data_IF_309489382461
#
_entry.id   IF_309489382461
#
_cell.length_a   1.000
_cell.length_b   1.000
_cell.length_c   1.000
_cell.angle_alpha   90.00
_cell.angle_beta   90.00
_cell.angle_gamma   90.00
#
_symmetry.space_group_name_H-M   'P 1'
#
loop_
_entity.id
_entity.type
_entity.pdbx_description
1 polymer ?
#
# COMPACT_ATOMS: atom_id res chain seq x y z
N UNK A 1 2.19 -6.24 -38.20
CA UNK A 1 2.11 -4.99 -37.33
C UNK A 1 0.60 -5.12 -38.21
N UNK A 2 -0.41 -4.95 -37.02
CA UNK A 2 -1.47 -4.85 -36.77
C UNK A 2 -2.11 -2.94 -36.98
N UNK A 3 -2.42 -2.99 -38.45
CA UNK A 3 -2.95 -1.55 -38.08
C UNK A 3 -4.26 -1.44 -38.13
N UNK A 4 -3.99 -1.22 -36.44
CA UNK A 4 -5.98 -0.98 -35.79
C UNK A 4 -6.25 0.46 -36.39
N UNK A 5 -7.45 0.04 -37.68
CA UNK A 5 -7.82 1.66 -38.15
C UNK A 5 -8.35 2.65 -36.55
N UNK A 6 -8.43 4.15 -37.33
CA UNK A 6 -8.57 4.92 -35.91
C UNK A 6 -10.55 4.62 -35.69
N UNK A 7 -11.09 3.91 -36.29
CA UNK A 7 -12.51 3.64 -35.89
C UNK A 7 -12.15 2.95 -34.77
N UNK A 8 -11.35 1.40 -35.51
CA UNK A 8 -11.14 0.96 -34.14
C UNK A 8 -11.20 1.08 -32.87
N UNK A 9 -10.09 2.17 -32.60
CA UNK A 9 -9.23 2.77 -31.83
C UNK A 9 -10.64 3.57 -30.95
N UNK A 10 -10.89 4.11 -31.96
CA UNK A 10 -12.27 5.13 -31.17
C UNK A 10 -13.87 4.14 -30.70
N UNK A 11 -13.89 2.79 -31.28
CA UNK A 11 -15.25 2.61 -30.81
C UNK A 11 -14.81 1.62 -29.29
N UNK A 12 -13.21 1.25 -29.48
CA UNK A 12 -12.46 0.23 -28.37
C UNK A 12 -12.76 1.53 -26.93
N UNK A 13 -12.34 2.67 -27.51
CA UNK A 13 -12.05 3.54 -26.12
C UNK A 13 -13.41 3.56 -25.66
N UNK A 14 -14.65 4.02 -26.12
CA UNK A 14 -16.16 3.94 -26.40
C UNK A 14 -15.95 3.09 -25.60
N UNK A 15 -16.50 1.91 -25.70
CA UNK A 15 -16.83 0.35 -25.04
C UNK A 15 -16.03 0.48 -23.65
N UNK A 16 -14.73 0.93 -23.65
CA UNK A 16 -13.92 0.79 -22.37
C UNK A 16 -14.86 1.78 -21.40
N UNK A 17 -14.86 3.07 -21.86
CA UNK A 17 -15.66 4.07 -21.11
C UNK A 17 -16.92 3.96 -20.42
N UNK A 18 -17.71 2.81 -21.52
CA UNK A 18 -19.34 2.51 -20.59
C UNK A 18 -18.70 1.57 -19.81
N UNK A 19 -18.02 0.78 -19.92
CA UNK A 19 -17.82 -0.60 -18.66
C UNK A 19 -17.69 -0.28 -17.45
N UNK A 20 -16.35 1.18 -17.69
CA UNK A 20 -15.38 1.64 -16.25
C UNK A 20 -17.06 2.30 -15.76
N UNK A 21 -18.00 2.89 -16.37
CA UNK A 21 -19.06 3.49 -16.02
C UNK A 21 -19.75 2.99 -15.61
N UNK A 22 -20.67 1.35 -15.88
CA UNK A 22 -21.34 1.07 -15.84
C UNK A 22 -20.77 0.44 -14.63
N UNK A 23 -19.70 -0.47 -14.21
CA UNK A 23 -18.92 -0.49 -12.96
C UNK A 23 -18.99 0.44 -11.71
N UNK A 24 -18.53 1.33 -12.01
CA UNK A 24 -19.05 2.89 -10.68
C UNK A 24 -20.10 2.65 -10.63
N UNK A 25 -20.71 3.23 -11.70
CA UNK A 25 -22.30 3.22 -11.26
C UNK A 25 -23.15 2.50 -10.13
N UNK A 26 -22.32 1.50 -10.18
CA UNK A 26 -23.12 -0.07 -9.22
C UNK A 26 -22.43 -0.10 -7.70
N UNK A 27 -21.49 0.99 -7.79
CA UNK A 27 -20.82 1.35 -6.44
C UNK A 27 -20.92 -0.05 -5.81
N UNK A 28 -20.82 -1.47 -5.89
CA UNK A 28 -20.40 -2.48 -5.24
C UNK A 28 -18.88 -3.05 -5.10
N UNK A 29 -17.98 -2.04 -6.04
CA UNK A 29 -16.95 -2.35 -6.12
C UNK A 29 -16.54 -4.02 -6.67
N UNK A 30 -15.32 -4.45 -6.87
CA UNK A 30 -14.66 -5.26 -7.42
C UNK A 30 -15.19 -6.88 -6.78
N UNK A 31 -15.42 -6.75 -5.42
CA UNK A 31 -16.40 -7.89 -4.35
C UNK A 31 -17.41 -8.09 -5.07
N UNK A 32 -18.39 -6.73 -5.15
CA UNK A 32 -19.69 -6.78 -5.58
C UNK A 32 -19.41 -7.47 -7.39
N UNK A 33 -18.53 -7.18 -8.08
CA UNK A 33 -18.64 -8.43 -9.15
C UNK A 33 -18.60 -9.84 -8.62
N UNK A 34 -17.54 -10.24 -7.78
CA UNK A 34 -17.51 -12.03 -6.92
C UNK A 34 -18.56 -12.18 -6.52
N UNK A 35 -19.06 -11.67 -4.98
CA UNK A 35 -20.57 -11.77 -5.28
C UNK A 35 -21.84 -12.34 -5.96
N UNK A 36 -21.78 -11.74 -7.46
CA UNK A 36 -22.37 -11.75 -8.42
C UNK A 36 -22.19 -13.03 -9.01
N UNK A 37 -20.99 -14.00 -9.13
CA UNK A 37 -20.26 -15.23 -9.52
C UNK A 37 -19.73 -14.49 -11.03
N UNK A 38 -19.32 -13.81 -10.84
CA UNK A 38 -18.44 -13.82 -12.43
C UNK A 38 -18.00 -14.76 -12.55
N UNK A 39 -17.10 -15.24 -13.95
CA UNK A 39 -16.18 -16.32 -13.83
C UNK A 39 -15.23 -15.81 -14.96
N UNK A 40 -15.29 -14.57 -15.57
CA UNK A 40 -14.08 -13.74 -16.05
C UNK A 40 -14.26 -12.04 -15.34
N UNK A 41 -13.06 -11.77 -15.60
CA UNK A 41 -12.85 -10.17 -15.79
C UNK A 41 -13.11 -9.25 -16.46
N UNK A 42 -14.56 -8.55 -16.02
CA UNK A 42 -14.04 -7.06 -17.58
C UNK A 42 -13.12 -6.76 -17.78
N UNK A 43 -13.10 -6.53 -19.14
CA UNK A 43 -12.06 -6.35 -19.82
C UNK A 43 -10.87 -4.68 -19.56
N UNK A 44 -12.01 -4.30 -18.34
CA UNK A 44 -11.02 -2.93 -17.77
C UNK A 44 -10.61 -3.28 -16.72
N UNK A 45 -10.43 -4.75 -16.47
CA UNK A 45 -9.44 -4.94 -15.29
C UNK A 45 -8.17 -5.67 -15.82
N UNK A 46 -8.28 -5.39 -17.21
CA UNK A 46 -7.47 -6.64 -17.88
C UNK A 46 -5.80 -6.19 -18.50
N UNK A 47 -4.62 -6.02 -17.85
CA UNK A 47 -3.44 -5.88 -17.62
C UNK A 47 -2.66 -6.24 -19.35
N UNK A 48 -2.46 -5.42 -19.92
CA UNK A 48 -1.11 -5.88 -21.12
C UNK A 48 -0.08 -6.23 -20.74
N UNK A 49 0.14 -7.89 -20.14
CA UNK A 49 1.32 -8.22 -20.12
C UNK A 49 2.76 -8.25 -20.61
N UNK A 50 2.75 -6.97 -21.05
CA UNK A 50 3.68 -5.74 -22.04
C UNK A 50 5.15 -5.48 -21.31
N UNK A 51 4.73 -4.87 -19.77
CA UNK A 51 5.42 -4.43 -19.12
C UNK A 51 6.26 -4.76 -18.19
N UNK A 52 5.76 -6.08 -17.52
CA UNK A 52 6.31 -6.29 -16.22
C UNK A 52 6.96 -7.13 -16.31
N UNK A 53 7.44 -7.91 -17.64
CA UNK A 53 8.65 -9.32 -17.59
C UNK A 53 9.72 -9.01 -17.88
N UNK A 54 10.13 -8.74 -16.20
CA UNK A 54 11.12 -9.09 -15.65
C UNK A 54 11.24 -10.82 -15.80
N UNK A 55 11.55 -11.67 -16.41
CA UNK A 55 11.78 -12.78 -15.53
C UNK A 55 11.42 -12.98 -14.20
N UNK A 56 10.62 -13.43 -13.94
CA UNK A 56 10.72 -14.55 -12.37
C UNK A 56 11.64 -15.36 -12.10
N UNK A 57 13.32 -15.08 -11.64
CA UNK A 57 13.95 -15.73 -11.45
C UNK A 57 14.15 -15.56 -9.98
N UNK A 58 13.43 -16.29 -9.21
CA UNK A 58 13.44 -16.34 -7.98
C UNK A 58 15.16 -16.41 -7.66
N UNK A 59 15.74 -15.62 -7.40
CA UNK A 59 16.78 -15.74 -6.95
C UNK A 59 16.91 -15.99 -5.68
N UNK A 60 17.48 -17.19 -4.97
CA UNK A 60 16.62 -17.54 -3.38
C UNK A 60 18.08 -17.00 -2.26
N UNK A 61 18.78 -15.54 -2.81
CA UNK A 61 19.31 -14.83 -2.11
C UNK A 61 19.35 -13.21 -1.95
N UNK A 62 18.39 -12.80 -2.47
CA UNK A 62 17.99 -11.17 -1.93
C UNK A 62 16.25 -11.61 -1.44
N UNK A 63 16.70 -11.17 0.47
CA UNK A 63 15.56 -11.03 1.27
C UNK A 63 15.28 -9.48 1.35
N UNK A 64 14.55 -9.16 1.22
CA UNK A 64 13.82 -7.85 2.13
C UNK A 64 14.11 -7.45 3.53
N UNK A 65 15.50 -6.70 4.10
CA UNK A 65 15.68 -6.89 5.00
C UNK A 65 15.06 -6.90 6.72
N UNK A 66 14.66 -7.56 7.14
CA UNK A 66 14.07 -7.86 8.77
C UNK A 66 14.99 -7.08 9.89
N UNK A 67 14.19 -6.34 10.45
CA UNK A 67 14.90 -5.13 11.44
C UNK A 67 14.35 -5.50 12.88
N UNK A 68 15.42 -5.79 13.89
CA UNK A 68 14.38 -6.14 15.50
C UNK A 68 14.55 -4.91 16.17
N UNK A 69 13.81 -4.31 16.80
CA UNK A 69 13.44 -3.20 17.55
C UNK A 69 13.49 -3.69 18.93
N UNK A 70 13.79 -4.98 19.37
CA UNK A 70 13.73 -5.20 20.91
C UNK A 70 14.90 -4.48 21.47
N UNK A 71 14.55 -4.60 22.55
CA UNK A 71 15.81 -3.86 23.88
C UNK A 71 16.27 -2.00 22.69
N UNK A 72 15.43 -1.80 21.79
CA UNK A 72 16.53 0.15 21.24
C UNK A 72 16.40 0.65 21.72
N UNK A 73 15.34 0.67 23.48
CA UNK A 73 15.26 2.05 24.08
C UNK A 73 16.08 1.79 25.44
N UNK A 74 16.51 0.78 25.61
CA UNK A 74 17.36 0.07 26.86
C UNK A 74 18.69 0.29 26.49
N UNK A 75 18.73 0.01 25.43
CA UNK A 75 20.95 -0.31 25.14
C UNK A 75 21.30 0.74 23.31
N UNK A 76 22.37 1.54 24.13
CA UNK A 76 22.34 2.18 22.69
C UNK A 76 23.51 1.21 22.10
N UNK A 77 23.66 0.40 22.28
CA UNK A 77 24.45 -0.59 21.33
C UNK A 77 23.54 -1.07 20.29
N UNK A 78 22.20 -1.17 20.47
CA UNK A 78 20.97 -1.81 20.02
C UNK A 78 20.57 -0.99 19.17
N UNK A 79 20.43 0.45 19.63
CA UNK A 79 19.97 1.30 19.05
C UNK A 79 20.87 1.69 17.69
N UNK A 80 22.31 1.45 18.06
CA UNK A 80 23.26 1.81 16.81
C UNK A 80 22.83 1.13 15.51
N UNK A 81 23.31 -0.26 16.64
CA UNK A 81 22.74 -1.27 15.27
C UNK A 81 21.42 -1.16 14.57
N UNK A 82 20.51 -0.83 14.63
CA UNK A 82 19.18 -0.64 14.44
C UNK A 82 19.40 0.55 13.82
N UNK A 83 19.87 1.47 13.95
CA UNK A 83 20.35 3.32 13.18
C UNK A 83 20.97 2.37 12.21
N UNK A 84 21.88 1.67 12.11
CA UNK A 84 22.59 1.30 11.04
C UNK A 84 22.13 0.06 9.97
N UNK A 85 21.23 -1.03 10.34
CA UNK A 85 20.13 -1.43 9.76
C UNK A 85 18.89 -1.15 8.96
N UNK A 86 18.79 0.50 9.40
CA UNK A 86 17.47 1.10 8.56
C UNK A 86 18.51 1.98 7.66
N UNK A 87 19.56 2.30 8.17
CA UNK A 87 20.74 2.99 6.74
C UNK A 87 20.55 2.15 6.07
N UNK A 88 21.08 1.19 5.71
CA UNK A 88 21.49 -0.46 4.91
C UNK A 88 20.25 -0.32 4.12
N UNK A 89 19.33 -0.99 4.94
CA UNK A 89 17.68 -1.08 4.29
C UNK A 89 17.09 -0.24 3.03
N UNK A 90 17.34 1.25 3.65
CA UNK A 90 16.90 2.27 3.38
C UNK A 90 17.42 2.65 1.89
N UNK A 91 19.28 2.07 1.98
CA UNK A 91 19.82 2.61 0.86
C UNK A 91 19.93 1.90 -0.30
N UNK A 92 20.20 0.41 -0.16
CA UNK A 92 19.93 -0.88 -0.79
C UNK A 92 18.99 -0.65 -1.09
N UNK A 93 17.73 -0.44 -0.44
CA UNK A 93 16.35 -1.85 -0.67
C UNK A 93 15.41 -0.14 -1.22
N UNK A 94 14.83 0.48 -0.33
CA UNK A 94 14.01 1.28 0.00
C UNK A 94 12.86 0.76 0.74
N UNK A 95 13.42 -1.03 1.18
CA UNK A 95 11.91 -1.48 2.08
C UNK A 95 12.67 -2.37 3.12
N UNK A 96 11.80 -2.49 4.51
CA UNK A 96 12.66 -3.17 5.15
C UNK A 96 11.20 -4.09 6.18
N UNK A 97 11.20 -4.80 6.77
CA UNK A 97 10.43 -5.43 7.28
C UNK A 97 11.00 -4.89 8.84
N UNK A 98 9.91 -4.77 9.74
CA UNK A 98 10.08 -4.37 11.47
C UNK A 98 9.27 -5.31 12.65
N UNK A 99 9.58 -6.14 12.83
CA UNK A 99 9.60 -6.89 14.57
C UNK A 99 10.09 -5.91 15.44
N UNK A 100 9.12 -6.28 16.64
CA UNK A 100 9.17 -6.43 18.25
C UNK A 100 9.34 -4.27 18.30
N UNK A 101 8.37 -3.82 17.39
CA UNK A 101 8.02 -2.59 17.40
C UNK A 101 6.78 -1.86 18.18
N UNK A 102 6.47 -2.61 19.11
CA UNK A 102 5.77 -2.46 20.50
C UNK A 102 4.37 -2.51 20.22
N UNK A 103 3.98 -2.67 18.41
CA UNK A 103 2.17 -2.52 18.60
C UNK A 103 1.72 -4.16 18.63
N UNK A 104 0.72 -4.45 19.73
CA UNK A 104 0.47 -6.18 19.97
C UNK A 104 0.03 -6.97 18.78
N UNK A 105 0.46 -7.84 18.37
CA UNK A 105 -0.02 -9.24 17.56
C UNK A 105 -1.65 -8.70 17.63
N UNK A 106 -2.18 -8.95 18.59
CA UNK A 106 -3.91 -9.19 18.71
C UNK A 106 -4.53 -7.66 18.19
N UNK A 107 -3.59 -6.03 18.24
CA UNK A 107 -4.64 -5.39 17.13
C UNK A 107 -3.84 -5.78 15.87
N UNK A 108 -2.87 -5.46 15.72
CA UNK A 108 -3.18 -6.22 13.91
C UNK A 108 -3.45 -7.27 13.48
N UNK A 109 -3.96 -8.08 14.13
CA UNK A 109 -4.60 -9.50 13.74
C UNK A 109 -6.20 -8.61 13.33
N UNK A 110 -6.57 -8.02 14.72
CA UNK A 110 -8.18 -7.16 14.79
C UNK A 110 -8.22 -6.27 13.27
N UNK A 111 -7.13 -5.29 13.54
CA UNK A 111 -7.56 -4.95 11.95
C UNK A 111 -7.55 -5.50 10.81
N UNK A 112 -7.09 -6.41 10.47
CA UNK A 112 -7.01 -7.17 9.34
C UNK A 112 -8.41 -7.77 9.50
N UNK A 113 -9.12 -8.41 10.29
CA UNK A 113 -10.10 -8.32 10.26
C UNK A 113 -11.54 -7.39 10.41
N UNK A 114 -10.93 -6.46 10.81
CA UNK A 114 -12.13 -5.29 11.07
C UNK A 114 -11.79 -4.84 9.33
N UNK A 115 -10.81 -4.90 8.91
CA UNK A 115 -10.87 -4.22 7.30
C UNK A 115 -11.38 -5.24 6.13
N UNK A 116 -11.55 -6.52 6.76
CA UNK A 116 -12.47 -8.04 6.00
C UNK A 116 -13.84 -7.73 6.59
N UNK A 117 -14.01 -7.01 8.00
CA UNK A 117 -15.38 -7.38 8.36
C UNK A 117 -16.39 -5.62 7.46
N UNK A 118 -15.56 -5.18 6.96
CA UNK A 118 -16.05 -4.13 6.31
C UNK A 118 -16.19 -4.11 5.43
N UNK A 119 -15.50 -5.23 4.11
CA UNK A 119 -15.33 -4.97 2.93
C UNK A 119 -16.31 -6.11 2.89
N UNK A 120 -16.93 -7.15 3.47
CA UNK A 120 -17.48 -8.44 3.45
C UNK A 120 -19.18 -7.93 4.06
N UNK A 121 -19.30 -6.69 4.24
CA UNK A 121 -20.62 -6.60 4.29
C UNK A 121 -21.42 -6.00 3.01
N UNK A 122 -22.68 -6.47 3.37
CA UNK A 122 -24.07 -6.21 2.26
C UNK A 122 -23.28 -4.98 1.35
N UNK A 123 -23.16 -5.05 0.02
CA UNK A 123 -23.03 -3.89 -0.70
C UNK A 123 -23.90 -2.82 -0.45
N UNK A 124 -25.37 -2.79 -0.03
CA UNK A 124 -26.07 -1.82 0.24
C UNK A 124 -25.29 -0.97 1.58
N UNK A 125 -24.40 -1.41 2.55
CA UNK A 125 -24.26 -0.76 3.71
C UNK A 125 -23.20 0.05 3.26
N UNK A 126 -22.31 -0.41 2.56
CA UNK A 126 -20.79 -0.21 1.46
C UNK A 126 -20.96 0.82 0.67
N UNK A 127 -22.20 1.16 -0.04
CA UNK A 127 -22.84 1.59 -0.83
C UNK A 127 -22.86 3.65 -0.36
N UNK A 128 -23.10 3.31 1.14
CA UNK A 128 -23.25 4.76 1.51
C UNK A 128 -21.98 5.23 1.85
N UNK A 129 -21.02 4.35 1.63
CA UNK A 129 -19.34 5.17 2.03
C UNK A 129 -18.77 5.41 0.35
N UNK A 130 -19.12 4.69 -0.82
CA UNK A 130 -19.00 4.99 -1.38
C UNK A 130 -18.81 6.64 -2.16
N UNK A 131 -17.82 6.70 -2.75
CA UNK A 131 -17.18 8.30 -3.02
C UNK A 131 -16.26 8.08 -4.05
N UNK A 132 -16.44 9.24 -5.48
CA UNK A 132 -15.57 10.05 -6.00
C UNK A 132 -14.97 11.63 -5.65
N UNK A 133 -15.54 11.96 -4.28
CA UNK A 133 -15.46 13.23 -4.17
C UNK A 133 -14.32 12.99 -2.76
N UNK A 134 -13.34 13.16 -3.29
CA UNK A 134 -11.80 13.34 -2.36
C UNK A 134 -11.75 14.14 -1.20
N UNK A 135 -12.69 15.31 -1.30
CA UNK A 135 -13.01 16.20 -0.24
C UNK A 135 -13.47 15.09 0.82
N UNK A 136 -13.79 14.75 1.18
CA UNK A 136 -14.46 13.16 2.18
C UNK A 136 -13.29 12.97 2.99
N UNK A 137 -12.89 13.17 4.20
CA UNK A 137 -12.13 12.82 5.13
C UNK A 137 -12.56 10.98 5.49
N UNK A 138 -13.66 10.27 4.62
CA UNK A 138 -13.89 9.01 5.04
C UNK A 138 -14.48 8.41 3.63
N UNK A 139 -14.08 7.42 2.57
CA UNK A 139 -14.95 7.42 1.56
C UNK A 139 -14.54 5.91 1.42
N UNK A 140 -15.34 5.01 0.77
CA UNK A 140 -14.81 3.94 -0.20
C UNK A 140 -15.18 3.82 -1.65
N UNK A 141 -13.77 3.43 -2.33
CA UNK A 141 -14.08 2.95 -3.93
C UNK A 141 -12.90 1.92 -4.35
N UNK A 142 -13.85 1.54 -5.53
CA UNK A 142 -12.68 0.82 -6.45
C UNK A 142 -11.81 1.92 -7.29
N UNK A 143 -10.70 1.76 -7.16
CA UNK A 143 -9.35 2.63 -7.40
C UNK A 143 -9.63 4.25 -7.80
N UNK A 144 -8.89 4.61 -7.34
CA UNK A 144 -8.76 6.09 -7.27
C UNK A 144 -8.20 7.22 -8.12
N UNK A 145 -7.95 5.94 -9.51
CA UNK A 145 -7.71 6.71 -10.61
C UNK A 145 -8.53 5.86 -11.99
N UNK A 146 -9.74 5.24 -11.54
CA UNK A 146 -10.62 4.43 -12.33
C UNK A 146 -10.62 4.80 -13.75
N UNK A 147 -10.49 6.26 -14.29
CA UNK A 147 -10.85 6.76 -15.41
C UNK A 147 -9.39 7.45 -15.99
N UNK A 148 -8.34 7.39 -15.23
CA UNK A 148 -7.18 7.52 -16.08
C UNK A 148 -6.26 6.72 -16.70
N UNK A 149 -6.31 5.90 -15.61
CA UNK A 149 -5.96 4.10 -15.85
C UNK A 149 -5.82 3.59 -17.00
N UNK A 150 -4.47 2.70 -17.21
CA UNK A 150 -5.25 1.84 -18.72
C UNK A 150 -5.82 0.68 -18.56
N UNK A 151 -5.57 -0.04 -17.18
CA UNK A 151 -6.59 -0.66 -17.04
C UNK A 151 -6.61 -0.84 -15.11
N UNK A 152 -7.76 -1.09 -14.10
CA UNK A 152 -8.07 -0.99 -13.41
C UNK A 152 -7.68 -2.14 -12.54
N UNK A 153 -6.76 -1.95 -11.22
CA UNK A 153 -6.86 -3.10 -10.43
C UNK A 153 -7.68 -3.81 -9.61
N UNK A 154 -7.54 -4.89 -9.66
CA UNK A 154 -8.26 -5.69 -8.70
C UNK A 154 -8.94 -5.75 -7.24
N UNK A 155 -9.09 -4.69 -6.95
CA UNK A 155 -8.95 -4.13 -5.52
C UNK A 155 -10.48 -3.28 -5.38
N UNK A 156 -10.52 -2.91 -3.85
CA UNK A 156 -11.22 -2.21 -3.03
C UNK A 156 -10.38 -1.65 -2.04
N UNK A 157 -11.47 -0.55 -1.80
CA UNK A 157 -10.66 0.32 -0.85
C UNK A 157 -11.44 1.39 -0.29
N UNK A 158 -11.31 0.95 1.48
CA UNK A 158 -11.35 1.88 2.46
C UNK A 158 -10.30 3.42 2.67
N UNK A 159 -10.62 4.14 2.74
CA UNK A 159 -9.75 5.36 2.48
C UNK A 159 -10.00 6.32 3.80
N UNK A 160 -9.31 6.75 4.21
CA UNK A 160 -9.87 7.36 5.78
C UNK A 160 -8.61 8.44 6.23
N UNK A 161 -8.74 9.42 6.46
CA UNK A 161 -7.51 10.81 6.85
C UNK A 161 -7.64 10.60 8.21
N UNK A 162 -6.44 10.18 8.71
CA UNK A 162 -6.56 10.12 10.42
C UNK A 162 -5.63 10.83 11.04
N UNK A 163 -4.91 11.55 10.72
CA UNK A 163 -4.19 12.73 11.09
C UNK A 163 -4.02 13.93 10.16
N UNK A 164 -3.79 15.20 10.71
CA UNK A 164 -3.67 15.69 12.08
C UNK A 164 -4.49 15.32 12.92
N UNK A 165 -5.94 15.59 12.25
CA UNK A 165 -7.29 15.52 12.91
C UNK A 165 -7.71 14.41 12.54
N UNK A 166 -7.81 13.59 13.72
CA UNK A 166 -8.68 12.37 13.58
C UNK A 166 -10.62 12.45 13.04
N UNK A 167 -11.47 11.72 12.32
CA UNK A 167 -12.73 12.27 12.34
C UNK A 167 -13.27 12.16 13.50
N UNK A 168 -14.12 12.48 13.93
CA UNK A 168 -15.63 11.56 14.88
C UNK A 168 -15.28 10.56 14.83
N UNK A 169 -15.52 9.38 15.67
CA UNK A 169 -15.93 8.02 15.80
C UNK A 169 -16.75 7.84 14.77
N UNK A 170 -18.17 8.72 14.93
CA UNK A 170 -19.46 8.23 14.14
C UNK A 170 -19.23 8.65 12.54
N UNK A 171 -18.25 9.64 12.51
CA UNK A 171 -17.50 9.53 10.77
C UNK A 171 -16.97 8.10 10.44
N UNK A 172 -16.75 7.44 11.54
CA UNK A 172 -16.16 6.08 10.98
C UNK A 172 -17.00 5.06 10.46
N UNK A 173 -16.90 4.26 9.56
CA UNK A 173 -17.67 2.76 9.98
C UNK A 173 -17.67 2.09 10.78
N UNK A 174 -18.77 1.92 11.40
CA UNK A 174 -19.06 1.05 12.79
C UNK A 174 -18.38 -0.34 12.60
N UNK A 175 -18.45 -1.53 11.29
CA UNK A 175 -17.41 -2.44 11.65
C UNK A 175 -16.25 -2.88 12.11
N UNK A 176 -15.40 -1.30 11.68
CA UNK A 176 -14.05 -0.93 12.15
C UNK A 176 -13.69 -0.25 12.74
N UNK A 177 -14.23 0.69 13.01
CA UNK A 177 -14.21 2.18 13.64
C UNK A 177 -13.45 1.73 15.09
N UNK A 178 -13.77 1.31 16.31
CA UNK A 178 -12.91 0.93 17.50
C UNK A 178 -10.93 0.62 16.97
N UNK A 179 -11.16 -0.31 16.01
CA UNK A 179 -10.48 -0.64 15.98
C UNK A 179 -9.16 0.04 14.75
N UNK A 180 -9.67 0.96 13.76
CA UNK A 180 -9.32 1.87 13.18
C UNK A 180 -8.22 2.96 14.03
N UNK A 181 -9.13 3.43 15.19
CA UNK A 181 -8.68 4.31 15.65
C UNK A 181 -7.19 4.04 16.74
N UNK A 182 -7.34 2.53 17.34
CA UNK A 182 -6.60 2.04 18.21
C UNK A 182 -5.30 1.71 17.09
N UNK A 183 -5.67 1.35 16.14
CA UNK A 183 -4.57 1.11 15.12
C UNK A 183 -3.67 2.21 15.01
N UNK A 184 -4.59 3.28 14.79
CA UNK A 184 -4.14 4.21 13.82
C UNK A 184 -3.00 5.35 14.83
N UNK A 185 -3.44 5.25 16.03
CA UNK A 185 -3.24 6.00 17.34
C UNK A 185 -1.16 5.16 17.99
N UNK A 186 -1.77 4.09 17.04
CA UNK A 186 -0.17 3.29 17.79
C UNK A 186 0.72 2.91 16.43
N UNK A 187 0.06 3.21 15.10
CA UNK A 187 1.24 3.79 14.27
C UNK A 187 1.48 4.96 14.00
N UNK A 188 1.00 5.94 14.50
CA UNK A 188 1.49 7.12 14.64
C UNK A 188 3.01 7.29 15.87
N UNK A 189 2.36 6.27 16.93
CA UNK A 189 3.80 6.48 17.73
C UNK A 189 5.06 5.53 17.16
N UNK A 190 5.05 4.53 16.20
CA UNK A 190 5.72 3.82 15.70
C UNK A 190 6.35 4.72 14.58
N UNK A 191 5.47 5.07 13.44
CA UNK A 191 5.65 6.49 12.25
C UNK A 191 6.93 7.45 13.12
N UNK A 192 6.52 7.94 14.16
CA UNK A 192 7.42 8.78 15.33
C UNK A 192 8.72 8.38 15.48
N UNK A 193 8.88 6.95 15.94
CA UNK A 193 10.08 6.23 16.14
C UNK A 193 10.75 5.90 14.73
N UNK A 194 10.40 5.70 13.77
CA UNK A 194 10.71 5.50 12.28
C UNK A 194 11.42 6.58 11.81
N UNK A 195 10.79 7.58 12.26
CA UNK A 195 11.50 9.18 11.66
C UNK A 195 12.69 9.72 12.66
N UNK A 196 12.24 9.54 13.86
CA UNK A 196 13.98 9.37 14.41
C UNK A 196 14.96 8.51 14.09
N UNK A 197 14.79 7.37 13.80
CA UNK A 197 15.64 6.02 13.33
C UNK A 197 16.53 6.87 11.80
N UNK A 198 15.00 7.54 11.08
CA UNK A 198 15.64 7.80 9.81
C UNK A 198 16.37 9.21 9.52
N UNK A 199 16.29 9.85 10.56
CA UNK A 199 17.10 10.89 10.69
C UNK A 199 18.70 10.86 11.45
N UNK A 200 18.91 9.85 12.43
CA UNK A 200 20.02 9.41 12.93
C UNK A 200 20.63 8.15 11.77
N UNK A 201 20.23 7.76 11.01
CA UNK A 201 20.19 7.18 10.15
C UNK A 201 21.21 7.55 8.54
N UNK A 202 20.52 9.27 8.64
CA UNK A 202 21.08 10.50 8.05
C UNK A 202 22.01 10.99 8.72
N UNK A 203 22.75 10.49 9.60
CA UNK A 203 23.03 11.71 10.85
C UNK A 203 22.88 13.17 10.97
N UNK A 204 21.78 13.09 11.29
CA UNK A 204 21.13 14.00 11.81
C UNK A 204 20.97 14.13 13.37
N UNK A 205 20.03 15.48 13.78
CA UNK A 205 19.56 15.29 14.92
C UNK A 205 18.15 14.16 15.16
N UNK A 206 18.10 13.37 15.49
CA UNK A 206 16.97 12.41 16.28
C UNK A 206 15.57 13.31 15.68
N UNK A 207 15.68 14.79 16.13
CA UNK A 207 14.39 15.28 15.68
C UNK A 207 13.94 15.64 14.47
N UNK A 208 15.12 15.63 13.72
CA UNK A 208 14.99 16.84 12.41
C UNK A 208 14.10 16.45 11.18
N UNK A 209 12.75 14.90 11.20
CA UNK A 209 12.33 14.91 10.29
C UNK A 209 10.73 15.31 10.93
N UNK A 210 11.19 15.06 12.18
CA UNK A 210 9.63 15.35 13.30
C UNK A 210 9.60 17.04 12.98
N UNK A 211 10.40 18.19 13.08
CA UNK A 211 10.61 19.06 13.12
C UNK A 211 9.94 20.15 12.03
N UNK A 212 10.48 19.17 10.95
CA UNK A 212 9.83 19.66 9.61
C UNK A 212 8.51 18.90 9.20
N UNK A 213 8.21 18.08 10.45
CA UNK A 213 6.84 17.86 10.21
C UNK A 213 6.06 16.86 9.14
N UNK A 214 7.36 16.00 8.86
CA UNK A 214 7.41 14.68 8.01
C UNK A 214 6.20 13.96 8.92
N UNK A 215 6.15 13.69 10.15
CA UNK A 215 5.28 12.66 11.09
C UNK A 215 3.93 13.41 11.54
N UNK A 216 3.13 14.16 10.78
CA UNK A 216 2.27 14.44 11.49
C UNK A 216 0.61 14.04 10.28
N UNK A 217 1.16 13.83 9.06
CA UNK A 217 -0.09 13.30 8.68
C UNK A 217 -0.29 11.65 8.59
N UNK A 218 -1.27 11.62 8.73
CA UNK A 218 -1.84 10.19 8.40
C UNK A 218 -3.01 10.05 7.57
N UNK A 219 -2.69 9.24 6.23
CA UNK A 219 -3.78 8.36 5.17
C UNK A 219 -3.70 7.03 5.25
N UNK A 220 -4.76 6.56 6.23
CA UNK A 220 -5.10 5.02 6.23
C UNK A 220 -5.64 4.45 4.69
N UNK A 221 -5.53 3.29 4.13
CA UNK A 221 -6.06 2.62 3.30
C UNK A 221 -5.98 1.47 3.91
N UNK A 222 -7.61 1.17 3.60
CA UNK A 222 -7.46 -0.46 3.80
C UNK A 222 -8.16 -1.70 2.59
N UNK A 223 -7.11 -1.64 1.55
CA UNK A 223 -7.16 -2.39 0.83
C UNK A 223 -7.75 -3.83 0.80
N UNK A 224 -8.81 -4.30 -0.37
CA UNK A 224 -9.21 -5.57 0.08
C UNK A 224 -8.80 -6.24 -1.36
N UNK A 225 -8.47 -6.92 -1.21
CA UNK A 225 -8.41 -7.99 -2.13
C UNK A 225 -9.28 -9.24 -2.82
N UNK A 226 -10.37 -9.35 -3.40
CA UNK A 226 -10.86 -10.79 -3.67
C UNK A 226 -10.81 -11.53 -4.62
N UNK A 227 -10.24 -12.84 -4.09
CA UNK A 227 -10.10 -13.95 -5.52
C UNK A 227 -10.81 -13.28 -6.84
N UNK A 228 -9.34 -13.69 -7.56
CA UNK A 228 -9.51 -13.48 -9.00
C UNK A 228 -10.20 -14.65 -9.69
N UNK A 229 -10.90 -14.40 -10.69
CA UNK A 229 -11.30 -15.49 -11.68
C UNK A 229 -10.04 -16.36 -12.68
N UNK A 230 -9.54 -14.96 -12.85
CA UNK A 230 -8.48 -14.71 -13.92
C UNK A 230 -6.91 -14.18 -13.62
N UNK A 231 -6.46 -14.72 -12.41
CA UNK A 231 -5.38 -13.95 -12.03
C UNK A 231 -4.43 -13.34 -12.53
N UNK A 232 -3.75 -14.38 -13.50
CA UNK A 232 -2.64 -13.80 -14.85
C UNK A 232 -3.40 -12.90 -15.32
N UNK A 233 -4.69 -12.34 -15.52
CA UNK A 233 -4.70 -11.29 -16.54
C UNK A 233 -5.04 -9.49 -15.83
N UNK A 234 -4.52 -9.13 -14.54
CA UNK A 234 -4.99 -8.30 -13.92
C UNK A 234 -4.01 -8.38 -12.31
N UNK A 235 -3.84 -7.33 -11.72
CA UNK A 235 -2.84 -6.92 -10.54
C UNK A 235 -4.08 -6.62 -9.84
N UNK A 236 -3.36 -6.92 -8.23
CA UNK A 236 -4.24 -6.41 -7.13
C UNK A 236 -3.92 -4.80 -6.84
N UNK A 237 -2.45 -4.93 -7.07
CA UNK A 237 -2.24 -2.77 -7.44
C UNK A 237 -1.28 -2.89 -8.52
N UNK A 238 -1.21 -2.17 -8.87
CA UNK A 238 -0.51 -1.99 -10.34
C UNK A 238 1.18 -1.46 -10.12
N UNK A 239 2.43 -1.87 -10.58
CA UNK A 239 3.28 -1.25 -10.25
C UNK A 239 3.67 0.34 -10.20
N UNK A 240 3.50 0.97 -9.08
CA UNK A 240 3.94 2.34 -8.83
C UNK A 240 5.02 2.54 -7.32
N UNK A 241 5.36 3.82 -7.47
CA UNK A 241 6.12 4.49 -6.13
C UNK A 241 5.17 4.84 -5.27
N UNK A 242 5.94 4.63 -3.81
CA UNK A 242 4.31 5.47 -2.51
C UNK A 242 4.93 7.51 -3.06
N UNK A 243 4.09 7.65 -3.02
CA UNK A 243 3.87 9.71 -2.96
C UNK A 243 4.22 10.23 -1.49
N UNK A 244 4.12 9.19 -0.64
CA UNK A 244 4.06 9.42 1.17
C UNK A 244 5.53 10.18 1.10
N UNK A 245 6.18 10.21 2.96
CA UNK A 245 7.24 10.16 3.15
C UNK A 245 7.58 8.79 3.61
N UNK A 246 6.76 8.01 4.10
CA UNK A 246 6.93 6.51 4.57
C UNK A 246 5.69 6.27 5.07
N UNK A 247 5.59 5.02 4.34
CA UNK A 247 4.50 3.86 4.37
C UNK A 247 4.87 2.54 5.79
N UNK A 248 3.70 2.65 6.22
CA UNK A 248 3.70 1.57 7.17
C UNK A 248 2.92 0.20 6.50
N UNK A 249 2.80 -0.41 6.47
CA UNK A 249 2.06 -1.67 5.57
C UNK A 249 1.74 -2.92 6.51
N UNK A 250 0.61 -3.21 6.49
CA UNK A 250 -0.05 -4.59 7.12
C UNK A 250 -0.45 -5.51 6.43
N UNK A 251 0.41 -6.43 6.43
CA UNK A 251 -0.20 -7.20 5.12
C UNK A 251 -1.14 -8.21 5.63
N UNK A 252 -1.74 -9.08 5.73
CA UNK A 252 -2.94 -10.72 5.99
C UNK A 252 -1.28 -11.70 5.64
N UNK A 253 -1.68 -12.89 5.43
CA UNK A 253 -0.54 -14.28 5.81
C UNK A 253 -1.09 -14.70 4.52
N UNK A 254 -1.85 -14.36 3.21
CA UNK A 254 -1.54 -14.69 2.05
C UNK A 254 -0.42 -14.30 1.28
N UNK A 255 -0.25 -13.02 1.64
CA UNK A 255 0.48 -12.45 0.90
C UNK A 255 0.52 -11.57 -0.30
N UNK A 256 1.63 -11.50 -1.77
CA UNK A 256 1.10 -11.01 -3.05
C UNK A 256 1.83 -9.65 -3.24
N UNK A 257 2.39 -9.51 -1.94
CA UNK A 257 3.20 -8.16 -2.40
C UNK A 257 4.56 -8.19 -3.01
N UNK A 258 5.39 -7.54 -4.32
CA UNK A 258 6.53 -7.89 -4.94
C UNK A 258 7.22 -6.14 -4.74
N UNK A 259 8.01 -6.53 -4.39
CA UNK A 259 9.20 -5.35 -4.60
C UNK A 259 10.14 -4.86 -5.65
N UNK A 260 10.37 -4.03 -6.35
CA UNK A 260 11.16 -3.84 -7.25
C UNK A 260 13.09 -3.87 -6.34
N UNK A 261 13.63 -4.99 -6.62
CA UNK A 261 14.85 -4.34 -6.48
C UNK A 261 15.85 -5.09 -7.96
N UNK A 262 16.76 -4.70 -7.95
CA UNK A 262 17.74 -4.44 -9.03
C UNK A 262 17.29 -4.89 -10.60
N UNK A 263 16.43 -4.08 -10.65
CA UNK A 263 15.07 -4.85 -11.86
C UNK A 263 14.99 -6.07 -11.92
N UNK A 264 14.60 -6.59 -10.58
CA UNK A 264 13.92 -7.75 -10.48
C UNK A 264 12.81 -7.76 -9.41
N UNK A 265 11.71 -8.23 -9.62
CA UNK A 265 10.40 -8.48 -9.14
C UNK A 265 11.01 -9.35 -7.61
N UNK A 266 10.88 -9.32 -6.76
CA UNK A 266 11.15 -9.76 -5.21
C UNK A 266 9.96 -9.90 -4.56
N UNK A 267 9.58 -11.53 -4.12
CA UNK A 267 8.19 -11.43 -3.28
C UNK A 267 8.42 -11.07 -1.68
N UNK A 268 7.53 -10.12 -0.88
CA UNK A 268 7.68 -10.21 0.11
C UNK A 268 7.20 -11.01 0.67
N UNK A 269 7.15 -11.91 1.33
CA UNK A 269 6.74 -13.09 2.14
C UNK A 269 6.64 -12.25 3.79
N UNK A 270 5.07 -12.30 4.19
CA UNK A 270 4.54 -12.05 5.36
C UNK A 270 5.20 -12.71 6.46
N UNK A 271 5.63 -12.01 7.39
CA UNK A 271 6.13 -12.46 8.55
C UNK A 271 5.21 -12.33 9.52
N UNK A 272 4.59 -13.15 10.37
CA UNK A 272 3.74 -12.93 11.56
C UNK A 272 3.86 -11.69 12.51
N UNK A 273 3.47 -10.51 12.77
CA UNK A 273 3.35 -9.88 13.63
C UNK A 273 4.39 -8.64 13.14
N UNK A 274 5.02 -8.73 11.81
CA UNK A 274 5.85 -7.49 11.52
C UNK A 274 4.95 -6.74 10.64
N UNK A 275 5.62 -5.49 10.45
CA UNK A 275 5.19 -4.72 9.35
C UNK A 275 5.93 -4.81 8.57
N UNK A 276 5.98 -3.91 7.00
CA UNK A 276 6.70 -3.48 6.00
C UNK A 276 6.83 -2.63 6.41
N UNK A 277 7.75 -1.48 6.12
CA UNK A 277 8.00 -0.36 6.10
C UNK A 277 9.12 0.04 4.59
N UNK A 278 8.27 1.15 4.03
CA UNK A 278 8.91 1.53 2.75
C UNK A 278 9.09 3.26 2.75
N UNK A 279 10.10 3.87 2.05
CA UNK A 279 10.55 5.09 1.38
C UNK A 279 9.17 5.79 0.56
N UNK A 280 8.84 6.72 1.15
CA UNK A 280 8.05 7.39 -0.62
C UNK A 280 9.01 8.59 -1.14
N UNK A 281 8.21 9.30 -2.06
CA UNK A 281 9.01 10.21 -2.82
C UNK A 281 9.32 11.27 -2.40
N UNK A 282 8.65 11.64 -0.96
CA UNK A 282 8.47 13.09 -0.49
C UNK A 282 9.81 12.85 0.09
N UNK A 283 10.04 12.31 0.99
CA UNK A 283 11.60 11.60 1.07
C UNK A 283 12.52 11.59 0.36
N UNK A 284 12.66 11.74 -0.59
CA UNK A 284 13.73 11.19 -1.50
C UNK A 284 13.76 12.43 -2.39
N UNK A 285 12.56 13.85 -2.21
CA UNK A 285 13.04 14.96 -2.75
C UNK A 285 13.48 16.07 -1.44
N UNK A 286 13.10 15.99 -0.82
CA UNK A 286 13.42 16.66 0.63
C UNK A 286 14.40 16.12 1.44
N UNK A 287 15.41 15.66 0.67
CA UNK A 287 16.87 15.05 1.58
C UNK A 287 17.67 16.59 0.65
N UNK A 288 18.46 17.09 0.93
CA UNK A 288 19.32 18.55 0.92
C UNK A 288 20.18 17.48 0.13
N UNK A 289 21.23 18.60 -0.86
CA UNK A 289 22.14 18.44 -1.80
C UNK A 289 23.49 17.58 -1.21
N UNK A 290 23.62 17.01 -0.15
CA UNK A 290 24.36 16.31 0.52
C UNK A 290 24.00 15.41 1.26
N UNK A 291 22.61 15.06 1.37
CA UNK A 291 21.53 13.65 1.87
C UNK A 291 21.27 12.85 1.13
N UNK A 292 22.04 12.24 0.17
CA UNK A 292 22.15 11.20 -0.80
C UNK A 292 21.61 9.85 0.44
N UNK A 293 20.45 9.55 0.45
CA UNK A 293 20.56 7.68 0.27
C UNK A 293 21.02 7.07 -0.78
N UNK A 294 22.06 7.65 -1.30
CA UNK A 294 22.74 7.76 -2.60
C UNK A 294 22.01 6.31 -3.43
N UNK A 295 21.26 6.24 -4.32
CA UNK A 295 21.22 5.51 -5.07
C UNK A 295 19.73 4.87 -5.51
N UNK A 296 18.74 5.32 -4.88
CA UNK A 296 17.10 4.62 -5.18
C UNK A 296 16.83 4.82 -6.41
N UNK A 297 17.86 4.46 -7.85
CA UNK A 297 16.92 4.75 -8.85
C UNK A 297 16.00 3.29 -9.22
N UNK A 298 15.44 3.21 -8.64
CA UNK A 298 13.81 2.37 -9.15
C UNK A 298 13.74 1.09 -8.24
N UNK A 299 14.39 1.31 -7.14
CA UNK A 299 14.11 0.08 -6.53
C UNK A 299 12.15 0.57 -5.42
N UNK A 300 11.98 1.74 -5.04
CA UNK A 300 11.19 1.81 -4.82
C UNK A 300 10.01 1.40 -5.01
N UNK A 301 9.52 0.62 -6.21
CA UNK A 301 8.11 0.00 -6.37
C UNK A 301 7.53 -1.38 -5.95
N UNK A 302 6.48 -0.94 -6.23
CA UNK A 302 5.57 -2.28 -5.22
C UNK A 302 4.44 -2.54 -6.06
N UNK A 303 4.13 -3.79 -6.32
CA UNK A 303 2.70 -4.21 -6.68
C UNK A 303 2.56 -5.37 -6.28
N UNK A 304 1.20 -5.86 -6.07
CA UNK A 304 0.25 -6.59 -5.69
C UNK A 304 0.25 -7.35 -6.74
N UNK A 305 0.32 -9.27 -6.41
CA UNK A 305 -0.63 -9.90 -7.24
C UNK A 305 -1.47 -10.86 -6.98
N UNK A 306 -2.62 -10.86 -7.91
CA UNK A 306 -3.87 -11.41 -7.61
C UNK A 306 -4.11 -13.31 -7.57
N UNK A 307 -2.34 -13.86 -7.56
CA UNK A 307 -2.20 -14.99 -7.79
C UNK A 307 -2.04 -16.07 -6.55
N UNK A 308 -2.42 -15.24 -5.25
CA UNK A 308 -2.11 -15.32 -4.33
C UNK A 308 -3.31 -16.29 -3.61
#
# INVERSE_FOLDING_TARGET
MVITSSAEVQESNHDKQSQLKAFDDTRAGVKGLIDNGITKIPNIFVHDKRSDVSSDISDQHAAVPLIDFEGIDEDRSQRAKVVEGVRDACSEWGFFQVVNHGIPVSVLEEMIRGAARFHEQESEVKKEWYSRDYTRKVLYNSNFDLYQAPAANWRDTLSCVMAPRQPNPQDLPDACRDIMIDYSNKVMVLAQRLFELLSEALGLDPNYLKDIHCAEGLFFLGHYYPACPEPDLTFGTSSHSDSSFLTVLLQDQIGGLQVLHENQWVDLNPIPGALVVNLGDMLQVSSCPNTYFIGLSGNDCVKFNTST
#
